data_IF_263469741339
#
_entry.id   IF_263469741339
#
_cell.length_a   1.000
_cell.length_b   1.000
_cell.length_c   1.000
_cell.angle_alpha   90.00
_cell.angle_beta   90.00
_cell.angle_gamma   90.00
#
_symmetry.space_group_name_H-M   'P 1'
#
loop_
_entity.id
_entity.type
_entity.pdbx_description
1 polymer ?
#
# COMPACT_ATOMS: atom_id res chain seq x y z
N UNK A 1 0.93 -10.71 -27.56
CA UNK A 1 0.26 -9.22 -28.14
C UNK A 1 -0.73 -8.97 -26.67
N UNK A 2 -0.66 -7.80 -26.00
CA UNK A 2 -1.24 -7.15 -24.90
C UNK A 2 -3.33 -7.59 -25.33
N UNK A 3 -3.70 -8.44 -24.33
CA UNK A 3 -5.13 -8.60 -24.69
C UNK A 3 -5.52 -6.93 -24.44
N UNK A 4 -5.19 -5.57 -24.26
CA UNK A 4 -5.84 -4.55 -24.46
C UNK A 4 -5.77 -4.30 -26.10
N UNK A 5 -4.93 -4.95 -27.01
CA UNK A 5 -4.66 -4.60 -27.90
C UNK A 5 -5.62 -6.16 -28.74
N UNK A 6 -5.95 -6.89 -28.59
CA UNK A 6 -6.47 -7.97 -29.25
C UNK A 6 -7.89 -7.53 -28.74
N UNK A 7 -8.41 -6.47 -27.57
CA UNK A 7 -9.71 -5.94 -27.63
C UNK A 7 -10.13 -4.49 -28.45
N UNK A 8 -8.95 -3.81 -28.91
CA UNK A 8 -9.18 -3.02 -30.01
C UNK A 8 -9.69 -3.03 -31.10
N UNK A 9 -8.84 -4.50 -31.57
CA UNK A 9 -8.77 -4.88 -33.09
C UNK A 9 -10.49 -5.52 -32.97
N UNK A 10 -10.79 -6.28 -32.00
CA UNK A 10 -12.41 -6.42 -31.49
C UNK A 10 -13.60 -5.97 -31.74
N UNK A 11 -13.03 -4.21 -31.13
CA UNK A 11 -14.38 -3.51 -31.06
C UNK A 11 -14.15 -2.75 -32.23
N UNK A 12 -13.03 -2.14 -32.96
CA UNK A 12 -12.81 -1.97 -34.69
C UNK A 12 -13.61 -2.86 -35.55
N UNK A 13 -13.53 -4.35 -35.18
CA UNK A 13 -14.19 -4.83 -36.24
C UNK A 13 -15.81 -5.37 -35.97
N UNK A 14 -16.09 -5.35 -34.75
CA UNK A 14 -17.53 -4.81 -34.34
C UNK A 14 -18.35 -3.48 -34.85
N UNK A 15 -17.73 -2.56 -34.49
CA UNK A 15 -18.25 -1.23 -34.55
C UNK A 15 -18.35 -1.05 -36.48
N UNK A 16 -16.73 -1.80 -37.72
CA UNK A 16 -17.33 -1.51 -38.92
C UNK A 16 -18.41 -2.70 -39.47
N UNK A 17 -19.30 -3.84 -38.67
CA UNK A 17 -19.84 -4.44 -38.39
C UNK A 17 -21.05 -3.63 -38.87
N UNK A 18 -21.29 -3.19 -37.70
CA UNK A 18 -22.87 -2.14 -37.44
C UNK A 18 -22.82 -1.31 -38.07
N UNK A 19 -21.85 -0.36 -38.98
CA UNK A 19 -21.97 0.87 -39.60
C UNK A 19 -21.53 0.66 -40.86
N UNK A 20 -21.70 -1.01 -40.98
CA UNK A 20 -22.29 -1.84 -42.49
C UNK A 20 -23.81 -2.34 -42.73
N UNK A 21 -23.97 -2.55 -41.86
CA UNK A 21 -25.36 -2.89 -41.34
C UNK A 21 -26.33 -1.80 -41.16
N UNK A 22 -25.96 -0.92 -41.01
CA UNK A 22 -26.73 0.88 -40.72
C UNK A 22 -26.60 1.23 -42.29
N UNK A 23 -25.37 1.19 -42.83
CA UNK A 23 -25.25 1.49 -44.26
C UNK A 23 -26.45 0.62 -45.04
N UNK A 24 -26.47 -0.61 -44.77
CA UNK A 24 -27.00 -1.41 -45.39
C UNK A 24 -29.02 -1.13 -45.51
N UNK A 25 -29.41 -1.12 -44.09
CA UNK A 25 -30.48 -0.90 -43.56
C UNK A 25 -30.98 1.14 -44.60
N UNK A 26 -30.16 1.79 -44.36
CA UNK A 26 -29.76 3.53 -45.13
C UNK A 26 -29.98 2.86 -46.59
N UNK A 27 -29.26 2.39 -47.14
CA UNK A 27 -29.29 2.11 -48.80
C UNK A 27 -30.73 1.74 -48.75
N UNK A 28 -31.22 0.47 -47.95
CA UNK A 28 -32.62 -0.03 -48.35
C UNK A 28 -34.10 0.66 -48.69
N UNK A 29 -33.70 1.78 -47.11
CA UNK A 29 -34.78 2.87 -47.35
C UNK A 29 -34.65 4.07 -48.22
N UNK A 30 -33.49 4.07 -48.47
CA UNK A 30 -33.38 5.09 -49.35
C UNK A 30 -33.49 4.66 -51.25
N UNK A 31 -33.80 3.74 -51.47
CA UNK A 31 -34.02 2.98 -52.42
C UNK A 31 -35.51 2.65 -52.66
N UNK A 32 -36.08 2.31 -51.95
CA UNK A 32 -37.58 2.29 -51.45
C UNK A 32 -38.30 3.78 -51.61
N UNK A 33 -37.53 4.83 -50.92
CA UNK A 33 -37.72 6.17 -50.76
C UNK A 33 -37.64 6.74 -52.45
N UNK A 34 -36.70 6.43 -53.49
CA UNK A 34 -36.27 6.89 -54.47
C UNK A 34 -37.69 6.51 -55.43
N UNK A 35 -37.79 4.61 -55.10
CA UNK A 35 -39.69 4.49 -55.44
C UNK A 35 -40.89 5.18 -55.60
N UNK A 36 -40.85 5.74 -54.14
CA UNK A 36 -42.15 6.62 -53.89
C UNK A 36 -41.87 7.92 -54.48
N UNK A 37 -40.86 8.48 -54.55
CA UNK A 37 -40.68 10.33 -54.86
C UNK A 37 -41.04 9.81 -56.82
N UNK A 38 -40.53 8.95 -57.73
CA UNK A 38 -40.90 8.76 -58.96
C UNK A 38 -42.02 8.12 -58.95
N UNK A 39 -42.82 8.00 -58.12
CA UNK A 39 -44.03 7.56 -58.35
C UNK A 39 -44.93 8.68 -58.41
N UNK A 40 -44.66 9.93 -56.61
CA UNK A 40 -45.48 11.08 -56.74
C UNK A 40 -45.08 11.90 -57.91
N UNK A 41 -44.16 12.10 -58.64
CA UNK A 41 -43.44 12.59 -59.87
C UNK A 41 -43.84 12.15 -61.32
N UNK A 42 -45.22 11.21 -61.17
CA UNK A 42 -45.61 10.33 -62.13
C UNK A 42 -44.28 9.85 -63.52
N UNK A 43 -43.10 9.37 -62.74
CA UNK A 43 -42.07 9.31 -63.41
C UNK A 43 -41.58 7.30 -63.50
N UNK A 44 -42.32 7.03 -62.39
CA UNK A 44 -42.46 5.61 -62.40
C UNK A 44 -42.42 4.61 -63.63
N UNK A 45 -42.01 4.15 -64.18
CA UNK A 45 -42.18 3.89 -65.85
C UNK A 45 -43.09 2.22 -65.20
N UNK A 46 -42.33 1.43 -64.35
CA UNK A 46 -42.94 0.05 -63.86
C UNK A 46 -41.86 -0.54 -62.84
N UNK A 47 -42.53 -1.14 -61.94
CA UNK A 47 -41.48 -1.70 -60.46
C UNK A 47 -42.25 -2.71 -60.58
N UNK A 48 -41.57 -4.05 -60.17
CA UNK A 48 -42.05 -5.44 -60.30
C UNK A 48 -42.30 -5.56 -58.61
N UNK A 49 -43.45 -5.89 -58.32
CA UNK A 49 -44.15 -6.47 -57.27
C UNK A 49 -42.93 -7.46 -56.89
N UNK A 50 -42.82 -8.26 -57.00
CA UNK A 50 -41.70 -9.21 -56.54
C UNK A 50 -40.41 -8.86 -55.92
N UNK A 51 -39.92 -7.87 -56.68
CA UNK A 51 -38.51 -6.83 -56.14
C UNK A 51 -39.17 -5.94 -55.15
N UNK A 52 -40.34 -5.61 -54.83
CA UNK A 52 -40.24 -4.28 -54.30
C UNK A 52 -41.25 -5.39 -52.94
N UNK A 53 -41.78 -7.14 -52.84
CA UNK A 53 -41.89 -7.76 -51.68
C UNK A 53 -40.71 -8.42 -51.11
N UNK A 54 -39.17 -8.08 -51.55
CA UNK A 54 -37.87 -8.99 -51.66
C UNK A 54 -37.59 -8.07 -50.87
N UNK A 55 -37.51 -6.57 -51.25
CA UNK A 55 -37.04 -5.50 -50.67
C UNK A 55 -37.48 -5.25 -49.29
N UNK A 56 -38.85 -4.95 -49.16
CA UNK A 56 -39.33 -5.03 -47.82
C UNK A 56 -38.90 -6.02 -46.91
N UNK A 57 -38.80 -7.80 -47.18
CA UNK A 57 -38.13 -8.43 -46.23
C UNK A 57 -36.79 -7.98 -46.34
N UNK A 58 -36.18 -7.49 -47.08
CA UNK A 58 -34.88 -7.60 -46.76
C UNK A 58 -34.61 -6.49 -45.44
N UNK A 59 -36.05 -5.07 -45.55
CA UNK A 59 -35.48 -3.82 -45.08
C UNK A 59 -36.16 -4.25 -43.54
N UNK A 60 -37.07 -5.28 -43.58
CA UNK A 60 -37.56 -5.84 -42.36
C UNK A 60 -36.46 -7.09 -41.51
N UNK A 61 -35.81 -7.24 -42.27
CA UNK A 61 -34.51 -8.53 -41.70
C UNK A 61 -33.27 -7.33 -40.62
N UNK A 62 -33.42 -5.90 -41.47
CA UNK A 62 -31.99 -5.22 -41.77
C UNK A 62 -33.06 -4.51 -40.12
N UNK A 63 -34.00 -3.94 -40.40
CA UNK A 63 -34.32 -3.06 -39.00
C UNK A 63 -34.16 -4.57 -38.05
N UNK A 64 -34.98 -5.74 -37.73
CA UNK A 64 -34.93 -6.40 -37.01
C UNK A 64 -33.32 -6.39 -36.30
N UNK A 65 -32.18 -6.35 -37.32
CA UNK A 65 -30.47 -7.08 -37.00
C UNK A 65 -30.49 -5.65 -36.17
N UNK A 66 -30.33 -4.75 -36.61
CA UNK A 66 -30.04 -3.47 -36.28
C UNK A 66 -30.35 -3.16 -34.79
N UNK A 67 -32.05 -3.69 -34.51
CA UNK A 67 -32.34 -3.23 -33.38
C UNK A 67 -32.29 -4.48 -32.19
N UNK A 68 -31.26 -5.68 -32.34
CA UNK A 68 -31.03 -6.85 -31.56
C UNK A 68 -29.63 -6.40 -31.18
N UNK A 69 -28.89 -5.48 -32.76
CA UNK A 69 -27.13 -5.48 -32.14
C UNK A 69 -27.19 -4.02 -31.09
N UNK A 70 -28.22 -3.01 -31.45
CA UNK A 70 -28.00 -2.30 -30.37
C UNK A 70 -28.63 -2.14 -28.78
N UNK A 71 -29.32 -3.36 -28.70
CA UNK A 71 -30.29 -4.07 -27.35
C UNK A 71 -28.81 -4.61 -26.68
N UNK A 72 -27.97 -5.49 -27.79
CA UNK A 72 -27.12 -6.12 -27.12
C UNK A 72 -25.73 -5.50 -26.57
N UNK A 73 -25.68 -4.31 -27.06
CA UNK A 73 -24.29 -3.17 -26.89
C UNK A 73 -24.96 -2.72 -25.93
N UNK A 74 -26.04 -2.02 -25.55
CA UNK A 74 -26.77 -1.45 -24.60
C UNK A 74 -26.44 -2.29 -23.28
N UNK A 75 -26.97 -3.78 -23.34
CA UNK A 75 -26.96 -4.23 -21.80
C UNK A 75 -25.18 -5.13 -21.88
N UNK A 76 -24.31 -4.60 -22.69
CA UNK A 76 -23.06 -4.92 -22.51
C UNK A 76 -22.37 -3.77 -21.68
N UNK A 77 -22.45 -2.84 -22.35
CA UNK A 77 -22.41 -1.43 -21.71
C UNK A 77 -22.58 -1.60 -20.19
N UNK A 78 -24.34 -1.34 -20.19
CA UNK A 78 -24.86 -1.69 -19.32
C UNK A 78 -24.23 -2.80 -17.67
N UNK A 79 -23.93 -3.66 -18.50
CA UNK A 79 -22.80 -4.51 -17.26
C UNK A 79 -21.59 -4.27 -17.19
N UNK A 80 -21.36 -4.13 -18.46
CA UNK A 80 -19.44 -3.65 -18.58
C UNK A 80 -19.55 -2.31 -17.04
N UNK A 81 -20.44 -1.25 -16.93
CA UNK A 81 -20.81 -0.15 -16.28
C UNK A 81 -20.63 -0.56 -14.75
N UNK A 82 -21.55 -1.77 -14.43
CA UNK A 82 -21.50 -2.05 -12.90
C UNK A 82 -20.90 -3.08 -12.27
N UNK A 83 -19.44 -3.46 -13.77
CA UNK A 83 -18.81 -4.56 -12.99
C UNK A 83 -17.77 -3.37 -12.72
N UNK A 84 -17.67 -2.42 -13.57
CA UNK A 84 -16.47 -1.00 -12.97
C UNK A 84 -16.86 -0.97 -11.78
N UNK A 85 -18.10 -0.28 -11.43
CA UNK A 85 -18.33 0.33 -10.20
C UNK A 85 -18.05 -0.48 -8.73
N UNK A 86 -19.20 -1.85 -9.32
CA UNK A 86 -18.83 -2.92 -8.46
C UNK A 86 -16.58 -3.08 -7.71
N UNK A 87 -16.16 -3.19 -9.01
CA UNK A 87 -14.45 -2.72 -8.90
C UNK A 87 -14.04 -1.71 -8.09
N UNK A 88 -14.15 -0.94 -8.31
CA UNK A 88 -14.68 0.89 -7.59
C UNK A 88 -14.44 0.70 -6.00
N UNK A 89 -15.85 0.37 -5.93
CA UNK A 89 -16.42 0.22 -4.53
C UNK A 89 -15.12 -0.81 -3.94
N UNK A 90 -14.65 -1.89 -4.87
CA UNK A 90 -14.41 -3.01 -3.79
C UNK A 90 -12.33 -2.34 -3.63
N UNK A 91 -12.22 -1.79 -5.03
CA UNK A 91 -10.88 -1.17 -4.48
C UNK A 91 -10.69 -0.01 -3.44
N UNK A 92 -11.61 0.65 -3.76
CA UNK A 92 -11.59 1.66 -2.31
C UNK A 92 -11.63 1.08 -1.01
N UNK A 93 -12.52 0.24 -0.57
CA UNK A 93 -12.30 -0.50 0.46
C UNK A 93 -11.07 -1.13 1.24
N UNK A 94 -11.10 -1.84 -0.44
CA UNK A 94 -9.68 -2.67 -0.12
C UNK A 94 -8.44 -1.40 0.52
N UNK A 95 -8.13 -0.45 0.19
CA UNK A 95 -7.10 0.72 0.20
C UNK A 95 -7.25 1.87 1.31
N UNK A 96 -8.94 2.05 2.16
CA UNK A 96 -9.05 2.70 3.05
C UNK A 96 -8.93 1.28 4.10
N UNK A 97 -9.14 -0.12 4.02
CA UNK A 97 -8.42 -0.42 4.92
C UNK A 97 -6.91 -1.44 4.94
N UNK A 98 -6.27 -1.13 3.92
CA UNK A 98 -4.85 -0.83 4.05
C UNK A 98 -4.17 0.62 4.49
N UNK A 99 -4.98 1.78 4.63
CA UNK A 99 -4.60 2.87 4.84
C UNK A 99 -4.86 2.73 6.73
N UNK A 100 -5.78 2.36 6.90
CA UNK A 100 -6.34 2.31 8.32
C UNK A 100 -5.35 1.42 9.28
N UNK A 101 -4.85 0.31 8.18
CA UNK A 101 -3.49 -1.00 9.16
C UNK A 101 -2.28 -0.18 9.18
N UNK A 102 -1.76 0.64 8.48
CA UNK A 102 -0.50 1.50 8.44
C UNK A 102 -0.81 2.37 9.55
N UNK A 103 -1.96 3.28 9.64
CA UNK A 103 -2.07 4.45 10.71
C UNK A 103 -1.60 3.43 11.94
N UNK A 104 -2.23 2.19 12.23
CA UNK A 104 -2.40 1.54 13.65
C UNK A 104 -0.53 1.12 13.74
N UNK A 105 0.09 0.69 12.84
CA UNK A 105 1.30 0.27 12.75
C UNK A 105 2.41 1.18 13.28
N UNK A 106 2.25 2.61 12.33
CA UNK A 106 2.83 3.79 12.46
C UNK A 106 2.81 4.25 13.93
N UNK A 107 1.36 4.04 14.77
CA UNK A 107 1.21 4.46 16.04
C UNK A 107 1.95 3.57 17.05
N UNK A 108 2.10 2.15 16.73
CA UNK A 108 3.08 1.11 17.91
C UNK A 108 4.21 0.91 17.41
N UNK A 109 4.84 1.35 16.17
CA UNK A 109 6.15 1.66 16.31
C UNK A 109 6.69 3.30 16.82
N UNK A 110 6.25 4.33 16.91
CA UNK A 110 6.02 5.31 17.52
C UNK A 110 6.04 4.74 19.32
N UNK A 111 5.18 4.35 19.61
CA UNK A 111 5.01 4.10 21.08
C UNK A 111 5.93 3.11 21.34
N UNK A 112 6.43 2.15 20.69
CA UNK A 112 7.68 1.28 20.79
C UNK A 112 8.61 2.53 21.09
N UNK A 113 9.13 3.10 20.20
CA UNK A 113 10.55 3.65 19.86
C UNK A 113 10.63 4.78 21.27
N UNK A 114 9.19 5.51 21.54
CA UNK A 114 8.95 6.27 23.10
C UNK A 114 9.68 5.20 24.41
N UNK A 115 9.01 4.26 24.35
CA UNK A 115 9.06 3.10 25.75
C UNK A 115 10.70 2.90 25.82
N UNK A 116 11.21 2.20 24.28
CA UNK A 116 12.90 2.11 24.41
C UNK A 116 13.80 3.47 24.47
N UNK A 117 13.57 4.86 24.12
CA UNK A 117 13.94 5.64 24.62
C UNK A 117 14.23 5.94 26.48
N UNK A 118 12.90 5.55 26.72
CA UNK A 118 12.87 5.92 28.11
C UNK A 118 13.64 4.80 29.16
N UNK A 119 13.96 3.70 28.40
CA UNK A 119 14.57 2.66 29.24
C UNK A 119 16.24 3.04 29.20
N UNK A 120 16.47 3.18 28.20
CA UNK A 120 17.93 3.87 27.47
C UNK A 120 18.39 5.12 28.74
N UNK A 121 17.79 5.75 28.78
CA UNK A 121 17.49 7.20 30.13
C UNK A 121 17.35 6.70 30.96
N UNK A 122 17.25 5.52 31.52
CA UNK A 122 16.98 4.77 32.63
C UNK A 122 18.11 4.20 33.38
N UNK A 123 18.69 3.06 32.04
CA UNK A 123 19.81 2.69 31.72
C UNK A 123 21.13 3.55 31.98
N UNK A 124 20.87 4.68 31.36
CA UNK A 124 21.62 5.97 31.33
C UNK A 124 22.07 6.38 33.14
N UNK A 125 21.28 6.48 33.54
CA UNK A 125 21.12 7.06 35.26
C UNK A 125 21.52 5.65 35.89
N UNK A 126 20.93 4.57 35.69
CA UNK A 126 21.55 3.60 37.17
C UNK A 126 23.42 3.61 36.78
N UNK A 127 23.55 3.66 35.24
CA UNK A 127 25.46 3.97 34.70
C UNK A 127 25.66 4.65 35.58
N UNK A 128 25.05 5.83 36.06
CA UNK A 128 25.53 7.37 36.52
C UNK A 128 25.78 7.03 37.87
N UNK A 129 24.81 6.54 38.58
CA UNK A 129 24.61 6.05 40.09
C UNK A 129 25.81 5.00 40.19
N UNK A 130 26.01 4.26 39.84
CA UNK A 130 26.71 3.10 39.47
C UNK A 130 28.42 3.49 39.49
N UNK A 131 28.44 4.21 39.17
CA UNK A 131 29.89 4.88 38.89
C UNK A 131 29.77 5.93 40.12
N UNK A 132 28.94 6.73 40.45
CA UNK A 132 29.24 7.66 41.65
C UNK A 132 29.55 6.85 42.84
N UNK A 133 28.59 5.63 42.90
CA UNK A 133 28.89 5.41 44.23
C UNK A 133 30.43 4.17 44.05
N UNK A 134 30.86 3.30 43.03
CA UNK A 134 32.41 3.09 43.05
C UNK A 134 33.47 4.07 42.66
N UNK A 135 33.40 5.28 42.39
CA UNK A 135 33.84 6.44 42.76
C UNK A 135 34.30 6.40 44.08
N UNK A 136 33.07 6.10 45.70
CA UNK A 136 33.23 6.45 46.65
C UNK A 136 33.47 5.20 47.12
N UNK A 137 33.00 4.13 46.98
CA UNK A 137 33.37 2.48 47.20
C UNK A 137 34.59 1.96 46.66
N UNK A 138 36.21 2.35 46.77
CA UNK A 138 37.02 1.60 45.82
C UNK A 138 36.58 -0.11 46.32
N UNK A 139 36.35 -0.80 47.28
CA UNK A 139 35.89 -1.79 47.84
C UNK A 139 34.23 -2.13 47.68
N UNK A 140 34.09 -3.30 47.61
CA UNK A 140 33.06 -4.83 47.26
C UNK A 140 33.51 -5.37 48.04
N UNK A 141 32.69 -5.87 48.97
CA UNK A 141 32.58 -7.36 49.96
C UNK A 141 31.25 -8.24 49.02
N UNK A 142 32.03 -9.28 48.82
CA UNK A 142 31.20 -9.99 47.81
C UNK A 142 30.94 -11.41 49.18
N UNK A 143 30.33 -12.62 49.30
CA UNK A 143 30.25 -13.40 49.73
C UNK A 143 30.59 -14.71 48.48
N UNK A 144 30.93 -15.72 49.21
CA UNK A 144 31.06 -16.74 48.34
C UNK A 144 30.43 -17.62 47.69
N UNK A 145 29.20 -17.61 48.76
CA UNK A 145 27.55 -18.08 47.40
C UNK A 145 27.40 -16.56 46.45
N UNK A 146 27.46 -15.45 46.97
CA UNK A 146 26.37 -14.26 45.81
C UNK A 146 28.28 -14.48 44.53
N UNK A 147 29.52 -14.78 44.79
CA UNK A 147 30.28 -14.73 43.77
C UNK A 147 29.60 -16.05 43.02
N UNK A 148 29.66 -17.22 43.23
CA UNK A 148 29.22 -18.23 42.20
C UNK A 148 27.34 -17.87 41.84
N UNK A 149 27.15 -17.00 42.49
CA UNK A 149 25.86 -16.90 42.04
C UNK A 149 25.55 -15.60 40.79
N UNK A 150 26.48 -15.31 40.99
CA UNK A 150 26.90 -14.15 39.91
C UNK A 150 27.76 -13.94 38.68
N UNK A 151 28.28 -15.00 39.36
CA UNK A 151 29.94 -15.74 38.05
C UNK A 151 29.39 -16.44 36.83
N UNK A 152 28.41 -17.69 38.07
CA UNK A 152 28.59 -19.24 37.53
C UNK A 152 29.03 -19.89 36.65
N UNK A 153 28.88 -20.56 35.64
CA UNK A 153 29.45 -21.93 35.30
C UNK A 153 30.34 -20.59 34.09
N UNK A 154 30.28 -19.63 33.61
CA UNK A 154 30.93 -18.79 32.87
C UNK A 154 32.32 -18.57 33.05
N UNK A 155 32.43 -18.38 34.52
CA UNK A 155 33.89 -18.11 35.06
C UNK A 155 34.16 -18.71 36.32
N UNK A 156 35.32 -19.48 35.99
CA UNK A 156 35.77 -20.21 37.30
C UNK A 156 35.76 -19.29 38.55
N UNK A 157 34.39 -19.26 39.28
CA UNK A 157 34.30 -18.56 40.72
C UNK A 157 36.09 -18.79 42.13
N UNK A 158 36.47 -19.70 41.56
CA UNK A 158 37.60 -19.63 42.20
C UNK A 158 39.23 -18.82 41.84
N UNK A 159 38.98 -18.71 40.62
CA UNK A 159 39.99 -17.71 40.34
C UNK A 159 39.57 -16.33 40.67
N UNK A 160 37.98 -16.02 40.78
CA UNK A 160 37.71 -14.57 41.07
C UNK A 160 37.82 -14.72 42.63
N UNK A 161 38.17 -15.95 43.55
CA UNK A 161 38.28 -16.15 45.02
C UNK A 161 39.47 -15.60 44.92
N UNK A 162 40.48 -15.65 44.32
CA UNK A 162 42.33 -15.82 44.70
C UNK A 162 42.40 -14.21 44.41
N UNK A 163 42.01 -13.63 43.96
CA UNK A 163 42.13 -12.21 43.14
C UNK A 163 41.07 -11.07 44.27
N UNK A 164 40.36 -11.28 45.30
CA UNK A 164 40.28 -10.94 46.64
C UNK A 164 40.95 -11.36 47.78
N UNK A 165 40.79 -10.28 48.98
CA UNK A 165 41.21 -10.29 49.98
C UNK A 165 40.15 -10.89 50.73
N UNK A 166 40.24 -11.88 51.68
CA UNK A 166 39.66 -12.36 52.23
C UNK A 166 39.62 -11.60 53.56
N UNK A 167 37.97 -10.93 54.26
CA UNK A 167 38.36 -10.39 55.15
C UNK A 167 37.24 -10.99 56.89
N UNK A 168 36.71 -11.73 56.02
CA UNK A 168 35.91 -12.71 57.32
C UNK A 168 35.15 -13.94 56.97
N UNK A 169 34.98 -15.18 57.60
CA UNK A 169 34.60 -16.30 57.05
C UNK A 169 33.68 -16.08 55.71
N UNK A 170 34.61 -16.50 54.17
CA UNK A 170 33.91 -16.45 53.05
C UNK A 170 33.18 -15.56 52.69
N UNK A 171 33.59 -14.54 53.29
CA UNK A 171 33.31 -12.81 52.77
C UNK A 171 34.79 -12.16 52.17
N UNK A 172 35.43 -12.40 50.50
CA UNK A 172 36.22 -11.25 50.16
C UNK A 172 35.67 -9.98 49.68
N UNK A 173 36.57 -8.79 49.91
CA UNK A 173 36.88 -7.98 49.62
C UNK A 173 37.62 -7.66 48.44
N UNK A 174 36.88 -6.83 47.24
CA UNK A 174 37.87 -6.74 45.98
C UNK A 174 38.08 -5.34 45.73
N UNK A 175 39.42 -4.94 45.85
CA UNK A 175 39.80 -3.67 45.60
C UNK A 175 39.69 -3.58 43.81
N UNK A 176 38.79 -2.70 43.50
CA UNK A 176 38.57 -2.21 42.20
C UNK A 176 39.52 -1.17 41.58
N UNK A 177 40.37 -1.43 40.38
CA UNK A 177 40.58 -0.97 39.73
C UNK A 177 40.31 0.39 38.85
N UNK A 178 40.81 1.88 39.63
CA UNK A 178 39.49 3.04 38.93
C UNK A 178 39.09 2.84 37.13
N UNK A 179 40.62 2.27 36.82
CA UNK A 179 40.52 2.38 35.14
C UNK A 179 39.63 1.92 34.16
N UNK A 180 39.78 0.39 34.65
CA UNK A 180 39.30 -0.62 33.88
C UNK A 180 37.46 -0.45 34.48
N UNK A 181 36.88 0.26 35.39
CA UNK A 181 35.56 0.45 35.23
C UNK A 181 35.09 1.51 34.61
N UNK A 182 36.25 2.86 34.55
CA UNK A 182 36.06 3.84 33.94
C UNK A 182 35.58 3.63 32.95
N UNK A 183 36.80 3.19 31.98
CA UNK A 183 36.87 3.01 30.79
C UNK A 183 35.25 1.44 30.43
N UNK A 184 34.99 1.09 31.02
CA UNK A 184 33.59 -0.47 31.15
C UNK A 184 32.51 1.00 30.83
N UNK A 185 32.20 1.64 32.27
CA UNK A 185 31.18 2.72 32.19
C UNK A 185 31.15 3.89 30.89
N UNK A 186 32.21 4.27 30.30
CA UNK A 186 32.40 4.83 29.45
C UNK A 186 32.16 4.38 28.17
N UNK A 187 32.30 3.06 27.48
CA UNK A 187 31.85 2.14 26.80
C UNK A 187 29.98 2.04 26.98
N UNK A 188 29.99 1.77 28.15
CA UNK A 188 27.77 1.54 28.18
C UNK A 188 27.97 3.02 27.90
N UNK A 189 28.14 3.86 28.22
CA UNK A 189 27.44 5.46 27.94
C UNK A 189 27.44 5.46 26.04
N UNK A 190 28.68 5.13 25.55
CA UNK A 190 28.28 5.61 24.51
C UNK A 190 27.85 4.78 23.54
N UNK A 191 27.88 3.11 24.00
CA UNK A 191 26.26 2.14 22.97
C UNK A 191 25.32 2.63 23.82
N UNK A 192 24.93 3.29 24.60
CA UNK A 192 23.44 4.02 24.75
C UNK A 192 23.33 5.32 24.40
N UNK A 193 24.10 5.86 24.20
CA UNK A 193 24.25 7.27 23.54
C UNK A 193 23.68 6.76 21.85
N UNK A 194 24.84 6.23 21.01
CA UNK A 194 24.48 5.35 19.89
C UNK A 194 23.21 5.35 19.56
N UNK A 195 22.63 3.83 20.95
CA UNK A 195 20.97 3.19 20.57
C UNK A 195 20.29 4.79 20.40
N UNK A 196 20.36 6.05 21.28
CA UNK A 196 19.45 6.88 21.63
C UNK A 196 19.53 7.84 20.10
N UNK A 197 20.85 7.60 19.57
CA UNK A 197 20.60 8.79 18.34
C UNK A 197 20.56 7.64 17.05
N UNK A 198 20.17 6.45 17.28
CA UNK A 198 19.14 5.38 15.97
C UNK A 198 17.68 5.25 16.43
N UNK A 199 17.53 5.58 17.73
CA UNK A 199 16.51 5.67 17.90
C UNK A 199 15.62 6.87 17.45
N UNK A 200 16.34 8.29 17.73
CA UNK A 200 16.34 9.70 17.03
C UNK A 200 16.09 9.64 15.33
N UNK A 201 16.88 8.37 14.70
CA UNK A 201 16.71 8.50 13.47
C UNK A 201 15.52 7.58 12.76
N UNK A 202 15.19 7.03 13.62
CA UNK A 202 13.93 5.85 13.88
C UNK A 202 12.85 7.17 13.30
N UNK A 203 12.55 7.92 13.93
CA UNK A 203 11.79 8.96 14.52
C UNK A 203 12.05 9.57 13.49
N UNK A 204 12.28 10.45 13.00
CA UNK A 204 12.86 11.67 11.77
C UNK A 204 12.30 10.21 10.62
N UNK A 205 12.86 9.23 10.20
CA UNK A 205 12.43 8.31 9.09
C UNK A 205 11.11 8.41 8.88
N UNK A 206 10.31 8.03 9.93
CA UNK A 206 9.04 7.94 10.70
C UNK A 206 7.97 9.26 9.84
N UNK A 207 8.20 10.59 10.54
CA UNK A 207 7.66 11.67 10.58
C UNK A 207 7.80 12.07 8.69
N UNK A 208 9.38 11.95 8.35
CA UNK A 208 9.59 12.20 6.98
C UNK A 208 8.88 11.19 5.94
N UNK A 209 8.59 10.08 6.10
CA UNK A 209 7.21 8.92 5.45
C UNK A 209 6.09 9.31 5.41
N UNK A 210 5.38 9.99 6.58
CA UNK A 210 4.31 10.77 6.65
C UNK A 210 4.39 11.68 6.36
N UNK A 211 5.13 13.14 6.06
CA UNK A 211 5.36 13.89 5.31
C UNK A 211 4.88 13.41 3.66
N UNK A 212 5.69 12.50 3.30
CA UNK A 212 5.81 12.15 1.45
C UNK A 212 3.96 11.26 1.72
N UNK A 213 3.58 10.40 2.84
CA UNK A 213 1.90 10.53 2.26
C UNK A 213 0.78 11.63 2.21
N UNK A 214 1.04 12.79 3.51
CA UNK A 214 0.47 13.68 3.42
C UNK A 214 0.77 14.19 1.84
N UNK A 215 1.66 14.59 0.99
CA UNK A 215 1.99 15.27 0.22
C UNK A 215 1.41 14.58 -1.21
N UNK A 216 1.57 12.95 -1.07
CA UNK A 216 0.61 12.51 -1.91
C UNK A 216 -0.48 12.38 -2.12
N UNK A 217 -1.67 12.36 -0.69
CA UNK A 217 -2.42 12.46 -0.59
C UNK A 217 -3.53 13.56 -1.16
N UNK A 218 -2.49 14.58 -0.55
CA UNK A 218 -3.02 16.12 -1.12
C UNK A 218 -3.03 16.06 -2.58
N UNK A 219 -1.99 15.91 -3.32
CA UNK A 219 -2.06 15.63 -4.68
C UNK A 219 -3.09 14.40 -5.35
N UNK A 220 -3.57 13.10 -4.98
CA UNK A 220 -4.77 12.57 -5.13
C UNK A 220 -5.43 13.12 -4.99
N UNK A 221 -6.12 14.39 -3.95
CA UNK A 221 -7.12 14.97 -3.68
C UNK A 221 -7.33 15.93 -4.86
N UNK A 222 -6.31 16.71 -5.52
CA UNK A 222 -6.18 17.54 -6.08
C UNK A 222 -6.37 17.43 -7.66
N UNK A 223 -5.88 15.93 -7.67
CA UNK A 223 -6.54 15.40 -9.19
C UNK A 223 -8.16 14.95 -8.68
N UNK A 224 -8.42 14.03 -8.14
CA UNK A 224 -9.71 13.45 -8.43
C UNK A 224 -10.48 14.76 -8.54
N UNK A 225 -10.77 16.26 -7.73
CA UNK A 225 -11.49 17.40 -7.83
C UNK A 225 -10.97 17.55 -9.46
N UNK A 226 -10.37 17.80 -10.12
CA UNK A 226 -9.86 17.59 -11.31
C UNK A 226 -10.57 16.85 -12.44
N UNK A 227 -10.95 15.44 -11.70
CA UNK A 227 -11.73 14.27 -12.70
C UNK A 227 -13.42 15.08 -12.24
N UNK A 228 -13.72 15.11 -11.65
CA UNK A 228 -15.70 15.55 -10.95
C UNK A 228 -15.48 16.43 -12.08
N UNK A 229 -14.80 17.76 -12.21
CA UNK A 229 -15.22 18.69 -12.94
C UNK A 229 -15.12 18.55 -14.40
N UNK A 230 -14.46 17.69 -14.89
CA UNK A 230 -14.77 17.06 -16.34
C UNK A 230 -16.12 16.34 -16.67
N UNK A 231 -16.71 16.04 -15.85
CA UNK A 231 -17.64 15.31 -15.64
C UNK A 231 -19.15 16.22 -15.86
N UNK A 232 -19.31 17.44 -16.36
CA UNK A 232 -20.09 18.45 -16.64
C UNK A 232 -19.94 18.62 -17.70
#
# INVERSE_FOLDING_TARGET
MSALYEQQIAMKNRRRVLDLEIDTYVKLKSRLLGYLTAARENRLVSVDSEELSKAQAELDLARFRTNLNLMVDSLKYTNASKDAEAMETSINAKLLAYIDKEVEESKQLTKKIENAKELLKNRRKINSVVQRYLRRSRTITLTREEIETLFGDEIDAASIVKNGREVRNNVYEFQLSSASFQQSFQQLTAQIDAKIAECDNFRTQIEESKRKWEALASKLSEILTQIQHIEI
#
